data_IF_554927256690
#
_entry.id   IF_554927256690
#
_cell.length_a   1.000
_cell.length_b   1.000
_cell.length_c   1.000
_cell.angle_alpha   90.00
_cell.angle_beta   90.00
_cell.angle_gamma   90.00
#
_symmetry.space_group_name_H-M   'P 1'
#
loop_
_entity.id
_entity.type
_entity.pdbx_description
1 polymer ?
#
# COMPACT_ATOMS: atom_id res chain seq x y z
N UNK A 1 21.77 -20.09 12.99
CA UNK A 1 21.29 -18.36 12.52
C UNK A 1 20.70 -19.21 10.89
N UNK A 2 19.27 -19.52 11.49
CA UNK A 2 18.45 -20.16 10.27
C UNK A 2 18.11 -18.82 9.42
N UNK A 3 18.48 -18.59 8.77
CA UNK A 3 17.84 -17.61 7.53
C UNK A 3 15.91 -18.70 7.04
N UNK A 4 15.34 -18.74 7.65
CA UNK A 4 13.79 -19.16 7.55
C UNK A 4 14.23 -18.38 5.47
N UNK A 5 14.30 -19.07 4.68
CA UNK A 5 13.54 -18.99 2.88
C UNK A 5 12.33 -17.73 3.02
N UNK A 6 12.49 -16.31 3.31
CA UNK A 6 11.48 -15.42 3.34
C UNK A 6 10.18 -15.86 1.84
N UNK A 7 9.01 -16.64 2.13
CA UNK A 7 8.55 -16.61 0.71
C UNK A 7 8.42 -15.74 -0.27
N UNK A 8 8.25 -16.00 -1.37
CA UNK A 8 8.26 -14.41 -2.23
C UNK A 8 7.33 -13.94 -1.95
N UNK A 9 6.38 -14.22 -1.63
CA UNK A 9 5.04 -13.61 -1.31
C UNK A 9 5.02 -12.07 -0.16
N UNK A 10 6.15 -12.59 0.97
CA UNK A 10 6.37 -11.44 1.96
C UNK A 10 6.92 -9.71 1.39
N UNK A 11 8.28 -10.12 0.63
CA UNK A 11 8.87 -9.18 -0.22
C UNK A 11 8.38 -8.91 -1.06
N UNK A 12 7.92 -9.18 -1.87
CA UNK A 12 6.95 -8.69 -2.91
C UNK A 12 5.73 -8.10 -2.43
N UNK A 13 5.03 -8.86 -1.65
CA UNK A 13 3.71 -7.49 -0.89
C UNK A 13 4.34 -6.75 -0.04
N UNK A 14 5.57 -6.66 0.21
CA UNK A 14 5.83 -5.46 1.18
C UNK A 14 6.42 -4.27 0.51
N UNK A 15 6.95 -4.62 -0.75
CA UNK A 15 7.02 -3.46 -2.10
C UNK A 15 6.23 -3.06 -2.48
N UNK A 16 4.85 -4.03 -2.85
CA UNK A 16 3.83 -3.19 -3.45
C UNK A 16 2.96 -2.03 -2.33
N UNK A 17 2.98 -2.43 -0.73
CA UNK A 17 2.58 -2.28 0.04
C UNK A 17 3.64 -0.43 0.34
N UNK A 18 4.59 -0.64 0.19
CA UNK A 18 5.76 0.59 0.27
C UNK A 18 5.04 1.51 -0.73
N UNK A 19 5.15 1.00 -2.50
CA UNK A 19 4.93 1.80 -3.26
C UNK A 19 3.81 2.77 -3.39
N UNK A 20 2.27 1.77 -2.46
CA UNK A 20 1.19 2.13 -1.98
C UNK A 20 1.17 3.60 -1.12
N UNK A 21 1.82 2.82 -0.10
CA UNK A 21 2.35 4.05 1.00
C UNK A 21 2.83 5.65 0.45
N UNK A 22 3.73 5.12 -0.39
CA UNK A 22 4.56 6.49 -0.92
C UNK A 22 3.53 7.36 -1.72
N UNK A 23 2.56 6.42 -2.64
CA UNK A 23 1.64 7.28 -3.15
C UNK A 23 0.36 7.69 -2.45
N UNK A 24 0.42 7.27 -1.90
CA UNK A 24 -1.16 7.92 -0.98
C UNK A 24 -0.37 9.46 -0.02
N UNK A 25 1.14 9.03 0.29
CA UNK A 25 1.68 10.29 0.88
C UNK A 25 2.57 10.81 0.09
N UNK A 26 2.39 10.81 -1.34
CA UNK A 26 2.58 12.28 -2.06
C UNK A 26 1.30 12.69 -2.81
N UNK A 27 -0.11 11.78 -2.65
CA UNK A 27 -1.05 12.86 -2.91
C UNK A 27 -1.64 13.40 -1.87
N UNK A 28 -1.35 13.05 -0.19
CA UNK A 28 -1.94 14.00 1.12
C UNK A 28 -1.08 15.13 0.72
N UNK A 29 -0.02 15.14 0.75
CA UNK A 29 1.57 16.18 0.99
C UNK A 29 0.97 17.35 -0.01
N UNK A 30 0.29 16.79 -1.61
CA UNK A 30 -0.01 17.57 -2.73
C UNK A 30 -1.10 18.53 -2.18
N UNK A 31 -2.12 18.01 -1.27
CA UNK A 31 -3.21 18.97 -0.82
C UNK A 31 -3.04 20.31 0.45
N UNK A 32 -1.53 19.77 0.53
CA UNK A 32 -1.31 21.00 1.25
C UNK A 32 -1.94 21.30 2.67
N UNK A 33 -3.19 20.46 3.31
CA UNK A 33 -3.77 20.86 4.26
C UNK A 33 -3.23 20.13 5.40
N UNK A 34 -4.02 20.87 6.92
CA UNK A 34 -3.52 20.14 8.54
C UNK A 34 -3.57 18.46 7.94
N UNK A 35 -2.37 17.89 8.89
CA UNK A 35 -3.18 16.59 9.00
C UNK A 35 -4.42 15.90 9.62
N UNK A 36 -5.17 16.54 10.18
CA UNK A 36 -6.28 16.30 10.47
C UNK A 36 -7.21 16.38 9.26
N UNK A 37 -7.14 17.69 8.75
CA UNK A 37 -8.30 17.65 7.69
C UNK A 37 -8.30 16.86 6.61
N UNK A 38 -6.60 16.28 6.46
CA UNK A 38 -6.22 15.31 5.39
C UNK A 38 -6.63 13.55 5.90
N UNK A 39 -6.39 13.37 7.08
CA UNK A 39 -7.05 12.31 7.91
C UNK A 39 -8.82 12.18 7.68
N UNK A 40 -9.29 13.07 8.18
CA UNK A 40 -11.02 13.12 7.81
C UNK A 40 -11.39 12.93 6.75
N UNK A 41 -10.73 13.37 5.67
CA UNK A 41 -10.72 13.28 3.89
C UNK A 41 -10.92 11.80 3.70
N UNK A 42 -9.92 11.13 4.17
CA UNK A 42 -9.08 9.70 3.87
C UNK A 42 -10.34 8.77 5.15
N UNK A 43 -10.82 9.05 5.84
CA UNK A 43 -12.16 8.78 6.69
C UNK A 43 -11.14 7.62 7.65
N UNK A 44 -9.69 8.33 8.36
CA UNK A 44 -8.81 7.71 8.90
C UNK A 44 -8.57 8.67 9.92
N UNK A 45 -7.98 7.86 10.98
CA UNK A 45 -7.36 8.70 12.28
C UNK A 45 -5.92 9.24 12.18
N UNK A 46 -5.75 10.47 12.95
CA UNK A 46 -4.71 11.42 12.59
C UNK A 46 -3.30 10.35 12.75
N UNK A 47 -3.62 9.58 13.71
CA UNK A 47 -2.38 8.35 14.23
C UNK A 47 -2.17 7.49 12.95
N UNK A 48 -2.89 7.34 12.67
CA UNK A 48 -2.87 6.05 11.10
C UNK A 48 -2.43 7.14 10.39
N UNK A 49 -2.91 8.09 10.12
CA UNK A 49 -1.95 8.93 9.06
C UNK A 49 -0.61 9.66 9.44
N UNK A 50 -0.41 9.76 10.65
CA UNK A 50 0.94 9.90 10.72
C UNK A 50 2.13 8.91 10.56
N UNK A 51 1.01 7.71 11.14
CA UNK A 51 2.04 6.54 10.95
C UNK A 51 2.08 5.96 9.36
N UNK A 52 1.35 6.32 8.51
CA UNK A 52 1.57 5.98 7.20
C UNK A 52 2.26 7.30 6.45
N UNK A 53 2.59 8.82 6.86
CA UNK A 53 3.34 9.12 6.48
C UNK A 53 5.00 8.96 7.03
N UNK A 54 5.10 8.85 8.02
CA UNK A 54 6.45 8.03 8.67
C UNK A 54 6.93 6.83 8.56
N UNK A 55 6.35 6.25 7.62
CA UNK A 55 6.36 4.78 7.38
C UNK A 55 6.35 3.77 8.47
N UNK A 56 6.15 4.18 9.60
CA UNK A 56 5.68 2.70 10.75
C UNK A 56 4.52 2.87 10.68
N UNK A 57 4.47 1.68 9.47
CA UNK A 57 2.84 0.74 9.93
C UNK A 57 3.03 -0.54 9.12
N UNK A 58 3.85 -1.60 9.56
CA UNK A 58 3.79 -3.24 9.58
C UNK A 58 2.13 -3.99 9.37
N UNK A 59 0.97 -2.86 9.15
CA UNK A 59 0.07 -3.51 9.42
C UNK A 59 -1.05 -2.86 8.56
N UNK A 60 -1.13 -2.02 7.97
CA UNK A 60 -1.85 -1.73 6.63
C UNK A 60 -1.76 -2.81 5.80
N UNK A 61 -3.32 -3.39 5.42
CA UNK A 61 -3.42 -4.22 4.21
C UNK A 61 -3.92 -2.95 3.23
N UNK A 62 -3.20 -4.21 2.37
CA UNK A 62 -2.93 -3.77 0.57
C UNK A 62 -4.22 -3.53 0.10
N UNK A 63 -5.55 -4.16 0.48
CA UNK A 63 -6.64 -3.51 0.39
C UNK A 63 -7.09 -2.15 0.91
N UNK A 64 -6.60 -1.86 2.15
CA UNK A 64 -6.90 -0.60 3.21
C UNK A 64 -5.93 0.57 2.31
N UNK A 65 -4.72 0.54 1.77
CA UNK A 65 -4.14 1.25 1.01
C UNK A 65 -4.57 1.91 -0.28
N UNK A 66 -5.35 0.43 -1.27
CA UNK A 66 -6.44 1.03 -2.18
C UNK A 66 -7.67 1.39 -1.77
N UNK A 67 -8.45 1.11 -0.99
CA UNK A 67 -9.23 2.06 -0.14
C UNK A 67 -9.07 3.82 -0.13
N UNK A 68 -7.95 3.93 0.51
CA UNK A 68 -7.52 5.19 0.94
C UNK A 68 -6.98 6.01 -0.25
N UNK A 69 -6.70 5.14 -1.25
CA UNK A 69 -5.80 5.78 -2.80
C UNK A 69 -7.24 6.16 -3.15
N UNK A 70 -8.38 5.30 -3.33
CA UNK A 70 -9.02 5.73 -3.99
C UNK A 70 -10.16 6.98 -3.52
N UNK A 71 -10.01 6.74 -2.19
CA UNK A 71 -10.67 8.51 -1.73
C UNK A 71 -10.19 9.44 -1.63
N UNK A 72 -8.70 9.35 -1.99
CA UNK A 72 -7.67 10.39 -2.27
C UNK A 72 -8.04 10.69 -3.76
N UNK A 73 -8.98 10.02 -4.49
CA UNK A 73 -9.29 10.18 -6.10
C UNK A 73 -8.04 10.09 -7.00
N UNK A 74 -7.46 9.21 -6.63
CA UNK A 74 -6.34 8.36 -7.05
C UNK A 74 -6.86 6.88 -7.91
N UNK A 75 -6.81 6.89 -9.12
CA UNK A 75 -7.16 5.70 -9.83
C UNK A 75 -6.08 4.21 -9.60
N UNK A 76 -6.55 3.12 -9.08
CA UNK A 76 -5.53 2.18 -8.83
C UNK A 76 -5.81 1.15 -9.61
N UNK A 77 -4.50 0.64 -10.69
CA UNK A 77 -4.72 -0.57 -11.47
C UNK A 77 -3.86 -1.74 -11.20
N UNK A 78 -3.95 -2.70 -11.03
CA UNK A 78 -2.97 -4.05 -10.29
C UNK A 78 -2.51 -5.01 -11.97
N UNK A 79 -1.57 -4.70 -12.17
CA UNK A 79 -1.23 -5.91 -13.39
C UNK A 79 -0.55 -7.21 -12.70
N UNK A 80 -0.96 -8.07 -13.95
CA UNK A 80 -0.84 -9.63 -13.17
C UNK A 80 0.25 -10.44 -14.57
N UNK A 81 1.15 -10.60 -14.14
CA UNK A 81 2.30 -11.84 -15.06
C UNK A 81 1.55 -13.10 -14.78
N UNK A 82 1.25 -14.31 -15.61
CA UNK A 82 0.98 -14.94 -15.37
C UNK A 82 2.16 -16.00 -15.69
N UNK A 83 3.11 -17.20 -15.29
CA UNK A 83 3.85 -17.92 -15.56
C UNK A 83 3.29 -19.08 -17.06
N UNK A 84 4.35 -19.07 -17.69
CA UNK A 84 3.78 -20.20 -18.67
C UNK A 84 3.14 -21.63 -18.22
N UNK A 85 2.00 -21.66 -18.89
CA UNK A 85 1.21 -22.94 -18.69
C UNK A 85 2.16 -24.17 -17.93
N UNK A 86 1.72 -25.26 -17.25
CA UNK A 86 2.74 -26.07 -16.60
C UNK A 86 2.36 -26.71 -17.42
N UNK A 87 3.89 -27.73 -18.10
CA UNK A 87 3.66 -28.41 -19.01
C UNK A 87 3.26 -29.62 -19.35
N UNK A 88 2.94 -29.98 -18.41
CA UNK A 88 1.69 -31.32 -18.17
C UNK A 88 0.54 -31.29 -18.21
N UNK A 89 -0.02 -30.12 -18.88
CA UNK A 89 -1.28 -29.80 -19.36
C UNK A 89 -2.20 -30.00 -20.63
N UNK A 90 -1.33 -31.56 -21.09
CA UNK A 90 -2.03 -31.85 -22.31
C UNK A 90 -2.29 -33.52 -22.23
#
# INVERSE_FOLDING_TARGET
>A
MTIDPQPPCDARAEAIRANLRLALADQVKAWQVPQSTAAARLGIGRSTLNNILNHDNRRISIASLITMLSRAGADVSVEVALAPAWPDAQ
#
